data_IF_232583680884
#
_entry.id   IF_232583680884
#
_cell.length_a   1.000
_cell.length_b   1.000
_cell.length_c   1.000
_cell.angle_alpha   90.00
_cell.angle_beta   90.00
_cell.angle_gamma   90.00
#
_symmetry.space_group_name_H-M   'P 1'
#
loop_
_entity.id
_entity.type
_entity.pdbx_description
1 polymer ?
#
# COMPACT_ATOMS: atom_id res chain seq x y z
N UNK A 1 6.20 2.38 2.83
CA UNK A 1 6.65 3.49 3.43
C UNK A 1 8.40 3.66 3.39
N UNK A 2 8.78 4.96 3.20
CA UNK A 2 10.69 5.03 3.45
C UNK A 2 11.11 4.33 2.77
N UNK A 3 10.39 4.35 1.61
CA UNK A 3 10.90 4.17 -0.16
C UNK A 3 10.97 5.42 -1.04
N UNK A 4 11.90 4.98 -1.95
CA UNK A 4 11.11 5.74 -3.33
C UNK A 4 11.50 5.22 -4.23
N UNK A 5 10.95 5.58 -5.44
CA UNK A 5 11.15 4.89 -6.75
C UNK A 5 12.30 6.26 -7.44
N UNK A 6 12.44 5.87 -8.40
CA UNK A 6 13.88 6.17 -8.94
C UNK A 6 14.21 5.84 -10.68
N UNK A 7 14.82 6.78 -11.22
CA UNK A 7 15.07 6.25 -12.93
C UNK A 7 15.59 5.01 -13.12
N UNK A 8 16.05 3.95 -11.88
CA UNK A 8 16.96 2.77 -12.12
C UNK A 8 15.72 2.12 -13.27
N UNK A 9 16.63 1.32 -13.64
CA UNK A 9 16.02 0.03 -14.53
C UNK A 9 15.31 -1.19 -13.70
N UNK A 10 13.68 -1.04 -13.11
CA UNK A 10 13.07 -2.16 -13.02
C UNK A 10 12.46 -3.31 -13.78
N UNK A 11 12.47 -4.41 -13.71
CA UNK A 11 12.86 -5.62 -14.63
C UNK A 11 10.88 -6.11 -14.56
N UNK A 12 10.30 -5.75 -13.58
CA UNK A 12 8.67 -6.04 -13.44
C UNK A 12 8.11 -4.76 -14.65
N UNK A 13 8.88 -3.39 -14.11
CA UNK A 13 8.11 -2.78 -14.87
C UNK A 13 7.84 -2.02 -16.64
N UNK A 14 9.09 -3.33 -17.01
CA UNK A 14 9.57 -3.27 -18.33
C UNK A 14 8.53 -4.68 -19.10
N UNK A 15 8.39 -5.53 -18.36
CA UNK A 15 7.23 -6.60 -18.11
C UNK A 15 6.11 -6.09 -18.91
N UNK A 16 5.73 -5.12 -17.84
CA UNK A 16 3.89 -4.69 -17.96
C UNK A 16 4.09 -3.63 -19.30
N UNK A 17 4.96 -2.93 -19.83
CA UNK A 17 5.40 -2.18 -20.80
C UNK A 17 5.50 -2.75 -21.93
N UNK A 18 6.08 -4.13 -22.25
CA UNK A 18 6.24 -5.53 -23.06
C UNK A 18 4.78 -6.03 -23.32
N UNK A 19 4.22 -6.16 -22.44
CA UNK A 19 2.48 -6.23 -22.85
C UNK A 19 1.71 -5.21 -22.98
N UNK A 20 1.77 -4.06 -22.86
CA UNK A 20 1.17 -3.16 -23.41
C UNK A 20 0.79 -1.86 -22.74
N UNK A 21 1.27 -2.28 -21.51
CA UNK A 21 0.32 -1.05 -20.55
C UNK A 21 1.38 0.00 -20.63
N UNK A 22 0.99 0.51 -19.77
CA UNK A 22 1.48 2.23 -19.27
C UNK A 22 1.79 2.05 -17.56
N UNK A 23 2.72 1.77 -17.68
CA UNK A 23 3.18 1.93 -16.10
C UNK A 23 3.73 2.86 -15.18
N UNK A 24 2.99 3.18 -14.24
CA UNK A 24 2.39 4.90 -13.69
C UNK A 24 2.88 4.49 -12.07
N UNK A 25 4.09 4.96 -11.53
CA UNK A 25 4.49 4.91 -10.49
C UNK A 25 4.45 6.25 -9.83
N UNK A 26 4.92 6.74 -8.35
CA UNK A 26 5.13 7.80 -7.74
C UNK A 26 6.18 7.97 -6.42
N UNK A 27 6.27 8.82 -6.04
CA UNK A 27 6.52 8.77 -4.27
C UNK A 27 5.40 10.04 -3.59
N UNK A 28 4.67 9.03 -3.45
CA UNK A 28 3.83 9.54 -1.99
C UNK A 28 4.75 10.10 -0.83
N UNK A 29 3.45 10.89 0.19
CA UNK A 29 4.65 11.43 1.50
C UNK A 29 4.66 10.40 2.03
N UNK A 30 5.80 10.30 2.95
CA UNK A 30 6.55 9.46 3.82
C UNK A 30 7.90 8.41 2.55
N UNK A 31 7.80 8.87 1.17
CA UNK A 31 9.17 8.57 0.33
C UNK A 31 10.11 9.22 0.94
N UNK A 32 11.23 8.33 1.10
CA UNK A 32 13.08 9.08 1.21
C UNK A 32 13.28 9.26 -0.10
N UNK A 33 14.14 10.64 0.14
CA UNK A 33 15.02 11.22 0.02
C UNK A 33 14.25 12.76 -0.67
N UNK A 34 13.22 13.12 -0.08
CA UNK A 34 12.65 14.41 -0.49
C UNK A 34 13.06 15.08 1.34
N UNK A 35 13.49 14.49 1.81
CA UNK A 35 13.91 15.20 3.50
C UNK A 35 13.17 14.40 4.40
N UNK A 36 13.88 14.46 5.89
CA UNK A 36 13.36 13.75 6.72
C UNK A 36 11.69 14.64 7.44
N UNK A 37 11.31 15.15 7.02
CA UNK A 37 10.11 16.60 7.28
C UNK A 37 9.21 15.53 6.65
N UNK A 38 9.64 15.12 5.24
CA UNK A 38 8.48 14.39 3.74
C UNK A 38 8.18 12.92 4.25
N UNK A 39 9.73 12.54 4.91
CA UNK A 39 9.46 10.72 5.21
C UNK A 39 8.93 10.47 6.49
N UNK A 40 8.68 11.49 7.31
CA UNK A 40 7.65 11.38 8.52
C UNK A 40 6.76 12.07 8.33
N UNK A 41 5.98 12.61 7.13
CA UNK A 41 4.54 13.18 7.03
C UNK A 41 3.46 11.84 7.87
N UNK A 42 4.18 9.96 7.55
CA UNK A 42 3.03 8.98 7.86
C UNK A 42 3.27 8.81 8.96
N UNK A 43 4.32 9.35 10.33
CA UNK A 43 4.47 8.69 11.32
C UNK A 43 2.82 8.77 11.69
N UNK A 44 2.89 7.41 12.58
CA UNK A 44 1.13 7.41 13.43
C UNK A 44 0.23 7.47 12.74
N UNK A 45 0.28 7.55 11.10
CA UNK A 45 -0.72 8.07 9.95
C UNK A 45 -0.70 7.61 8.71
N UNK A 46 -0.38 5.67 8.73
CA UNK A 46 -0.15 4.73 7.71
C UNK A 46 -1.08 3.77 7.78
N UNK A 47 -1.73 3.37 6.57
CA UNK A 47 -2.45 4.13 5.57
C UNK A 47 -3.79 5.24 5.80
N UNK A 48 -3.09 6.36 5.36
CA UNK A 48 -4.05 7.70 5.42
C UNK A 48 -3.94 7.96 4.07
N UNK A 49 -3.56 9.57 4.37
CA UNK A 49 -3.22 10.40 3.00
C UNK A 49 -2.62 10.46 2.11
N UNK A 50 -1.88 9.43 2.16
CA UNK A 50 -0.95 8.42 1.32
C UNK A 50 -1.35 8.48 0.07
N UNK A 51 -2.81 7.41 0.41
CA UNK A 51 -3.81 7.01 -0.80
C UNK A 51 -4.02 8.81 -1.63
N UNK A 52 -4.52 9.62 -0.80
CA UNK A 52 -4.91 10.87 -2.04
C UNK A 52 -3.47 11.51 -2.25
N UNK A 53 -2.64 11.20 -2.37
CA UNK A 53 -1.41 11.32 -3.05
C UNK A 53 -1.20 10.37 -4.35
N UNK A 54 -1.02 9.10 -4.20
CA UNK A 54 -1.41 7.85 -5.02
C UNK A 54 -2.56 8.31 -6.15
N UNK A 55 -3.89 9.06 -5.57
CA UNK A 55 -5.00 9.10 -6.49
C UNK A 55 -5.12 10.35 -7.15
N UNK A 56 -4.29 11.22 -6.66
CA UNK A 56 -3.77 12.41 -7.76
C UNK A 56 -2.76 12.44 -8.64
N UNK A 57 -1.62 11.10 -8.60
CA UNK A 57 -0.48 10.50 -9.52
C UNK A 57 -1.74 9.92 -10.22
N UNK A 58 -2.73 9.13 -10.23
CA UNK A 58 -3.87 8.31 -11.30
C UNK A 58 -4.59 9.67 -11.96
N UNK A 59 -5.01 10.35 -11.13
CA UNK A 59 -5.48 11.84 -11.86
C UNK A 59 -4.81 12.18 -13.04
N UNK A 60 -3.17 12.62 -12.70
CA UNK A 60 -2.85 13.14 -13.36
C UNK A 60 -2.43 12.09 -14.58
N UNK A 61 -2.48 10.59 -14.42
CA UNK A 61 -1.77 9.68 -15.71
C UNK A 61 -3.36 9.65 -16.55
N UNK A 62 -4.82 9.66 -16.38
CA UNK A 62 -5.82 9.61 -16.85
C UNK A 62 -6.02 10.90 -17.95
N UNK A 63 -5.45 12.22 -16.94
CA UNK A 63 -5.41 13.47 -17.67
C UNK A 63 -4.20 13.13 -19.31
N UNK A 64 -3.73 12.00 -19.29
CA UNK A 64 -3.31 12.06 -20.79
C UNK A 64 -4.02 11.18 -21.60
N UNK A 65 -4.13 11.69 -23.07
CA UNK A 65 -5.13 11.46 -24.18
C UNK A 65 -5.44 10.31 -24.40
N UNK A 66 -3.74 9.61 -24.03
CA UNK A 66 -3.39 7.99 -24.26
C UNK A 66 -3.75 7.02 -23.09
N UNK A 67 -4.45 7.33 -22.24
CA UNK A 67 -4.74 6.49 -21.38
C UNK A 67 -6.21 6.10 -20.44
N UNK A 68 -6.74 5.07 -20.60
CA UNK A 68 -8.13 4.61 -21.03
C UNK A 68 -8.49 4.46 -19.67
N UNK A 69 -8.98 5.26 -19.14
CA UNK A 69 -9.40 5.65 -17.86
C UNK A 69 -10.26 4.17 -17.00
N UNK A 70 -10.59 3.56 -18.29
CA UNK A 70 -11.71 1.97 -17.83
C UNK A 70 -10.93 0.95 -17.88
N UNK A 71 -9.54 1.29 -18.08
CA UNK A 71 -8.32 -0.12 -17.51
C UNK A 71 -7.47 0.39 -16.90
N UNK A 72 -7.73 0.62 -15.66
CA UNK A 72 -6.93 1.02 -14.36
C UNK A 72 -6.41 -0.49 -13.86
N UNK A 73 -5.35 -0.48 -13.16
CA UNK A 73 -5.01 -1.95 -12.37
C UNK A 73 -3.91 -1.03 -11.15
N UNK A 74 -4.19 -2.16 -10.04
CA UNK A 74 -3.49 -1.65 -9.24
C UNK A 74 -2.40 -3.31 -8.75
N UNK A 75 -1.24 -2.58 -8.60
CA UNK A 75 -0.29 -3.63 -7.83
C UNK A 75 0.78 -2.82 -6.93
N UNK A 76 0.79 -3.51 -6.06
CA UNK A 76 2.12 -3.14 -4.83
C UNK A 76 2.65 -4.62 -4.23
N UNK A 77 3.47 -3.97 -3.61
CA UNK A 77 4.22 -4.93 -2.58
C UNK A 77 4.59 -4.44 -1.40
N UNK A 78 4.22 -5.54 -0.16
CA UNK A 78 5.08 -5.13 1.16
C UNK A 78 4.02 -3.57 1.59
N UNK A 79 4.31 -2.50 1.80
CA UNK A 79 3.82 -1.70 2.11
C UNK A 79 2.89 -1.11 0.83
N UNK A 80 3.38 -1.27 -0.41
CA UNK A 80 2.58 -0.75 -1.41
C UNK A 80 1.44 -1.95 -1.47
N UNK A 81 1.90 -3.23 -0.96
CA UNK A 81 0.84 -4.00 -0.83
C UNK A 81 -1.14 -3.42 0.02
N UNK A 82 -0.21 -3.15 1.03
CA UNK A 82 -0.69 -2.65 1.84
C UNK A 82 -2.11 -1.42 1.52
N UNK A 83 -0.88 -0.51 0.61
CA UNK A 83 -1.32 0.50 0.24
C UNK A 83 -2.57 0.51 -0.64
N UNK A 84 -2.65 -1.13 -1.98
CA UNK A 84 -2.86 -1.28 -3.11
C UNK A 84 -4.02 -1.87 -2.50
N UNK A 85 -4.23 -3.10 -0.66
CA UNK A 85 -5.33 -3.24 -0.10
C UNK A 85 -6.48 -2.04 0.45
N UNK A 86 -5.45 -1.15 0.91
CA UNK A 86 -6.33 0.18 0.93
C UNK A 86 -7.25 0.77 0.08
N UNK A 87 -6.17 0.87 -1.34
CA UNK A 87 -6.89 1.60 -2.26
C UNK A 87 -8.52 0.86 -2.81
N UNK A 88 -8.24 -0.71 -2.48
CA UNK A 88 -9.19 -1.02 -3.46
C UNK A 88 -10.35 -1.18 -2.21
N UNK A 89 -9.99 -1.15 -0.98
CA UNK A 89 -11.37 -0.46 0.09
C UNK A 89 -11.61 0.48 -0.06
N UNK A 90 -11.02 1.41 -1.05
CA UNK A 90 -11.68 3.19 -0.55
C UNK A 90 -12.03 3.61 -1.80
N UNK A 91 -12.14 3.05 -2.91
CA UNK A 91 -12.43 2.78 -4.60
C UNK A 91 -12.82 2.09 -5.24
N UNK A 92 -13.40 1.99 -6.34
CA UNK A 92 -13.85 0.93 -7.68
C UNK A 92 -13.40 1.38 -8.57
N UNK A 93 -12.34 2.48 -8.72
CA UNK A 93 -11.40 2.99 -9.61
C UNK A 93 -11.13 1.86 -10.76
N UNK A 94 -10.26 1.24 -10.50
CA UNK A 94 -9.29 0.11 -10.58
C UNK A 94 -10.22 -1.51 -11.15
N UNK A 95 -9.83 -1.82 -11.91
CA UNK A 95 -10.79 -3.38 -13.32
C UNK A 95 -10.08 -4.61 -12.27
N UNK A 96 -8.80 -4.53 -11.45
CA UNK A 96 -8.40 -5.39 -10.80
C UNK A 96 -7.48 -4.97 -10.29
N UNK A 97 -6.62 -5.37 -9.34
CA UNK A 97 -5.99 -5.51 -8.19
C UNK A 97 -5.03 -6.40 -7.93
N UNK A 98 -3.26 -6.44 -7.70
CA UNK A 98 -2.39 -7.46 -7.09
C UNK A 98 -1.79 -7.03 -6.12
N UNK A 99 -2.19 -7.96 -4.79
CA UNK A 99 -1.79 -7.57 -3.49
C UNK A 99 -0.69 -8.20 -3.26
N UNK A 100 0.44 -7.82 -3.07
CA UNK A 100 1.62 -9.00 -2.76
C UNK A 100 2.43 -8.59 -1.38
N UNK A 101 2.16 -9.94 -0.58
CA UNK A 101 2.72 -9.30 0.88
C UNK A 101 2.05 -8.17 1.80
N UNK A 102 0.47 -8.27 1.64
CA UNK A 102 0.81 -6.82 2.75
C UNK A 102 0.36 -7.00 3.84
N UNK A 103 0.35 -5.84 4.81
CA UNK A 103 -0.14 -5.90 6.03
C UNK A 103 -1.48 -5.42 5.90
N UNK A 104 -2.35 -6.49 6.30
CA UNK A 104 -4.29 -6.60 6.16
C UNK A 104 -4.24 -6.02 7.37
N UNK A 105 -3.93 -6.59 8.74
CA UNK A 105 -4.40 -6.04 10.11
C UNK A 105 -3.62 -5.54 10.56
N UNK A 106 -3.09 -4.74 11.25
CA UNK A 106 -2.25 -3.74 11.82
C UNK A 106 -1.94 -4.86 13.38
N UNK A 107 -2.99 -4.99 14.06
CA UNK A 107 -3.01 -5.80 15.36
C UNK A 107 -2.34 -7.34 15.02
N UNK A 108 -2.74 -7.94 14.27
CA UNK A 108 -2.32 -9.37 14.08
C UNK A 108 -0.67 -9.03 13.63
N UNK A 109 -0.02 -8.04 12.79
CA UNK A 109 1.16 -7.93 12.07
C UNK A 109 1.55 -7.30 13.87
N UNK A 110 1.66 -6.66 14.54
CA UNK A 110 2.15 -6.46 15.58
C UNK A 110 2.37 -7.41 16.53
N UNK A 111 1.71 -8.01 16.84
CA UNK A 111 1.25 -9.58 17.49
C UNK A 111 2.29 -10.55 17.19
N UNK A 112 2.68 -10.73 15.92
CA UNK A 112 3.46 -11.60 14.95
C UNK A 112 4.34 -12.07 14.30
N UNK A 113 4.55 -10.64 13.89
CA UNK A 113 6.18 -9.88 13.13
C UNK A 113 6.97 -10.22 13.97
N UNK A 114 8.12 -10.26 13.23
CA UNK A 114 9.75 -9.91 13.56
C UNK A 114 10.14 -8.76 14.12
N UNK A 115 9.08 -7.56 13.24
CA UNK A 115 8.92 -6.21 13.31
C UNK A 115 8.22 -5.04 14.42
N UNK A 116 7.37 -6.11 15.06
CA UNK A 116 6.67 -5.64 16.37
C UNK A 116 7.14 -3.93 17.04
N UNK A 117 8.74 -4.25 17.05
CA UNK A 117 8.79 -2.97 17.88
C UNK A 117 9.01 -1.81 17.69
N UNK A 118 9.48 -2.30 15.91
CA UNK A 118 9.47 -0.67 14.97
C UNK A 118 7.93 -0.25 15.01
N UNK A 119 7.38 -1.16 14.25
CA UNK A 119 5.83 -0.80 14.22
C UNK A 119 5.26 0.11 15.51
N UNK A 120 5.15 -0.52 16.38
CA UNK A 120 4.71 0.29 17.96
C UNK A 120 5.16 1.32 18.19
N UNK A 121 6.62 1.49 17.97
CA UNK A 121 7.14 3.05 18.08
C UNK A 121 7.04 4.23 17.01
N UNK A 122 7.02 3.58 16.02
CA UNK A 122 6.98 4.42 14.54
C UNK A 122 5.63 4.97 13.76
N UNK A 123 4.85 4.16 14.28
CA UNK A 123 3.37 4.02 13.34
C UNK A 123 2.60 3.53 13.98
N UNK A 124 2.41 3.62 15.32
CA UNK A 124 1.59 3.77 16.94
C UNK A 124 1.74 4.40 17.41
N UNK A 125 0.86 5.19 18.43
CA UNK A 125 1.28 5.57 19.45
C UNK A 125 1.44 5.17 20.71
N UNK A 126 0.23 3.80 20.45
CA UNK A 126 -0.36 3.02 21.71
C UNK A 126 0.24 1.70 21.03
N UNK A 127 -0.45 0.49 22.12
CA UNK A 127 0.10 -0.91 22.11
C UNK A 127 -1.62 -1.11 21.80
N UNK A 128 -1.80 -2.00 20.97
CA UNK A 128 -2.83 -2.63 20.29
C UNK A 128 -4.10 -2.86 21.97
N UNK A 129 -3.79 -3.23 22.52
CA UNK A 129 -4.74 -3.63 23.76
C UNK A 129 -5.03 -2.31 24.28
N UNK A 130 -4.24 -1.23 24.37
CA UNK A 130 -4.51 0.20 25.04
C UNK A 130 -5.83 1.20 23.96
N UNK A 131 -5.13 1.09 22.86
CA UNK A 131 -5.86 1.52 21.69
C UNK A 131 -6.16 0.82 20.13
N UNK A 132 -7.27 -0.39 20.61
CA UNK A 132 -7.34 -1.68 19.48
C UNK A 132 -8.37 -0.46 18.40
N UNK A 133 -8.79 0.68 18.78
CA UNK A 133 -9.29 1.21 17.24
C UNK A 133 -8.26 1.86 16.54
N UNK A 134 -7.18 2.18 16.81
CA UNK A 134 -5.97 3.06 16.36
C UNK A 134 -5.42 2.03 14.92
N UNK A 135 -5.27 0.76 15.52
CA UNK A 135 -5.18 -0.53 15.06
C UNK A 135 -5.89 -0.81 13.82
N UNK A 136 -7.28 -0.67 14.15
CA UNK A 136 -7.99 -1.10 13.22
C UNK A 136 -8.59 -0.07 11.86
N UNK A 137 -8.79 1.02 12.55
CA UNK A 137 -8.73 2.36 11.67
C UNK A 137 -7.67 2.53 10.57
N UNK A 138 -6.46 1.98 10.79
CA UNK A 138 -5.66 1.93 9.54
C UNK A 138 -5.34 0.59 8.78
N UNK A 139 -6.09 -0.26 9.29
CA UNK A 139 -6.09 -1.70 8.88
C UNK A 139 -6.50 -1.81 7.57
N UNK A 140 -6.30 -2.28 6.58
CA UNK A 140 -7.25 -2.50 5.10
C UNK A 140 -8.53 -3.71 5.50
N UNK A 141 -8.40 -4.44 6.70
CA UNK A 141 -9.48 -5.70 6.92
C UNK A 141 -10.34 -4.57 7.13
N UNK A 142 -10.69 -3.16 7.56
CA UNK A 142 -11.65 -2.38 8.14
C UNK A 142 -12.44 -2.02 7.46
N UNK A 143 -11.78 -2.22 5.85
CA UNK A 143 -12.43 -1.58 4.81
C UNK A 143 -12.92 -2.89 3.77
N UNK A 144 -12.86 -4.04 4.14
CA UNK A 144 -12.99 -5.33 3.47
C UNK A 144 -14.29 -5.53 2.76
N UNK A 145 -15.33 -5.23 3.89
CA UNK A 145 -16.75 -5.06 3.05
C UNK A 145 -17.14 -3.96 1.98
N UNK A 146 -16.23 -3.11 1.82
CA UNK A 146 -16.43 -2.23 0.85
C UNK A 146 -15.55 -3.03 -1.03
N UNK A 147 -14.61 -3.74 -0.87
CA UNK A 147 -14.04 -4.35 -2.07
C UNK A 147 -14.93 -4.98 -2.67
N UNK A 148 -14.90 -4.07 -4.19
CA UNK A 148 -15.69 -5.04 -5.18
C UNK A 148 -14.24 -5.35 -6.23
N UNK A 149 -13.25 -4.95 -6.54
CA UNK A 149 -12.57 -4.92 -7.39
C UNK A 149 -12.19 -6.39 -7.54
N UNK A 150 -11.89 -7.08 -8.42
CA UNK A 150 -11.40 -8.72 -8.45
C UNK A 150 -9.96 -7.98 -8.24
N UNK A 151 -9.47 -9.00 -7.11
CA UNK A 151 -7.91 -8.73 -5.90
C UNK A 151 -7.52 -10.16 -6.23
N UNK A 152 -6.42 -10.06 -6.20
CA UNK A 152 -5.76 -11.19 -5.99
C UNK A 152 -4.73 -10.93 -5.22
N UNK A 153 -4.64 -11.62 -4.01
CA UNK A 153 -3.96 -11.85 -2.65
C UNK A 153 -2.75 -12.93 -2.95
N UNK A 154 -1.53 -12.17 -2.57
CA UNK A 154 0.01 -13.08 -2.87
C UNK A 154 0.22 -12.95 -1.33
N UNK A 155 1.03 -13.68 -0.56
CA UNK A 155 1.72 -13.68 0.16
C UNK A 155 2.44 -15.44 0.29
N UNK A 156 3.61 -15.03 1.31
CA UNK A 156 5.10 -16.01 1.79
C UNK A 156 4.39 -16.70 2.45
N UNK A 157 4.22 -18.13 2.59
CA UNK A 157 3.90 -19.03 3.79
C UNK A 157 4.98 -18.92 4.89
N UNK A 158 6.60 -18.38 4.33
CA UNK A 158 7.81 -18.10 5.64
C UNK A 158 8.11 -16.73 5.47
N UNK A 159 6.92 -15.70 5.19
CA UNK A 159 7.10 -14.70 5.29
C UNK A 159 6.93 -13.95 6.77
N UNK A 160 8.12 -14.07 7.61
CA UNK A 160 8.19 -13.76 9.25
C UNK A 160 7.86 -12.10 9.41
N UNK A 161 7.95 -11.11 8.34
CA UNK A 161 8.05 -9.77 8.75
C UNK A 161 6.38 -9.46 8.49
N UNK A 162 5.52 -9.91 7.64
CA UNK A 162 4.40 -9.86 7.62
C UNK A 162 3.10 -10.82 8.00
N UNK A 163 4.23 -11.78 8.69
CA UNK A 163 3.17 -12.39 10.02
C UNK A 163 2.68 -13.43 9.17
N UNK A 164 2.66 -14.78 9.79
CA UNK A 164 1.75 -15.92 9.34
C UNK A 164 -0.15 -16.06 9.44
N UNK A 165 -0.19 -14.72 10.29
CA UNK A 165 -1.52 -14.55 10.81
C UNK A 165 -2.80 -13.82 9.57
N UNK A 166 -2.12 -14.01 8.27
CA UNK A 166 -2.69 -13.41 7.28
C UNK A 166 -2.75 -14.98 6.22
N UNK A 167 -2.53 -15.84 6.49
CA UNK A 167 -3.05 -16.96 5.88
C UNK A 167 -3.70 -17.94 5.98
#
# INVERSE_FOLDING_TARGET
PWAAYGPQFAANNQLYVSAGYVVVYGNPRGSTGYGAEFAHTIDHNFPNRDYDDLMDIVDAAVALEFIDEEKLYAVGGSGGGTLTAWIVGKTNRFRAAVVVNPVINWTSQVLTSDLNKLMTSDWFTDKPWTNPMDYWSHSPLSLVGNVATPTMLLSGEADWQIGRAHV
#
